data_IF_886600074374
#
_entry.id   IF_886600074374
#
_cell.length_a   1.000
_cell.length_b   1.000
_cell.length_c   1.000
_cell.angle_alpha   90.00
_cell.angle_beta   90.00
_cell.angle_gamma   90.00
#
_symmetry.space_group_name_H-M   'P 1'
#
loop_
_entity.id
_entity.type
_entity.pdbx_description
1 polymer ?
#
# COMPACT_ATOMS: atom_id res chain seq x y z
N UNK A 1 36.64 -17.66 17.85
CA UNK A 1 36.07 -17.73 17.79
C UNK A 1 35.29 -18.09 16.02
N UNK A 2 36.06 -17.65 14.83
CA UNK A 2 35.71 -17.98 13.70
C UNK A 2 35.33 -19.60 13.71
N UNK A 3 35.79 -20.67 14.38
CA UNK A 3 35.89 -21.78 14.34
C UNK A 3 34.29 -22.33 14.85
N UNK A 4 33.28 -21.51 15.73
CA UNK A 4 32.41 -21.19 16.00
C UNK A 4 31.18 -21.14 15.26
N UNK A 5 31.77 -19.81 13.92
CA UNK A 5 30.95 -19.32 13.42
C UNK A 5 30.85 -20.48 11.86
N UNK A 6 32.01 -21.32 11.81
CA UNK A 6 32.38 -22.59 10.84
C UNK A 6 31.48 -23.37 11.39
N UNK A 7 31.57 -23.97 12.26
CA UNK A 7 31.03 -25.19 12.46
C UNK A 7 29.11 -25.08 13.38
N UNK A 8 28.59 -23.63 13.43
CA UNK A 8 27.56 -23.02 14.21
C UNK A 8 26.93 -23.73 15.22
N UNK A 9 27.99 -23.83 16.17
CA UNK A 9 28.01 -24.38 17.13
C UNK A 9 27.00 -23.79 18.41
N UNK A 10 26.97 -22.58 18.40
CA UNK A 10 26.43 -20.80 19.32
C UNK A 10 25.96 -20.08 18.32
N UNK A 11 24.42 -20.14 17.72
CA UNK A 11 24.40 -19.60 17.23
C UNK A 11 23.33 -18.50 17.81
N UNK A 12 23.65 -18.24 18.82
CA UNK A 12 23.11 -16.68 19.68
C UNK A 12 24.41 -15.74 20.28
N UNK A 13 25.27 -16.41 20.39
CA UNK A 13 26.24 -15.28 20.63
C UNK A 13 27.56 -15.24 19.19
N UNK A 14 27.44 -16.23 18.49
CA UNK A 14 28.12 -16.19 17.10
C UNK A 14 26.55 -16.49 15.68
N UNK A 15 26.05 -15.48 15.48
CA UNK A 15 24.72 -15.90 14.69
C UNK A 15 25.85 -15.72 13.72
N UNK A 16 24.58 -16.37 12.61
CA UNK A 16 25.29 -16.59 10.62
C UNK A 16 23.95 -16.61 10.05
N UNK A 17 23.07 -15.51 10.02
CA UNK A 17 22.00 -15.51 9.56
C UNK A 17 22.21 -14.37 8.25
N UNK A 18 21.29 -15.28 6.92
CA UNK A 18 20.63 -14.88 5.82
C UNK A 18 19.31 -13.74 5.75
N UNK A 19 20.36 -12.31 6.11
CA UNK A 19 18.73 -11.64 6.25
C UNK A 19 17.70 -11.86 5.67
N UNK A 20 17.93 -12.05 4.31
CA UNK A 20 16.87 -12.08 3.59
C UNK A 20 16.01 -13.20 3.18
N UNK A 21 16.71 -14.21 3.39
CA UNK A 21 15.94 -15.84 3.63
C UNK A 21 15.35 -15.58 4.95
N UNK A 22 15.73 -15.25 6.04
CA UNK A 22 14.47 -14.39 7.28
C UNK A 22 13.69 -13.68 7.39
N UNK A 23 14.19 -12.81 6.46
CA UNK A 23 12.70 -11.84 6.96
C UNK A 23 11.62 -12.17 5.60
N UNK A 24 12.02 -12.59 4.68
CA UNK A 24 11.08 -12.71 3.34
C UNK A 24 10.45 -13.80 3.00
N UNK A 25 9.33 -13.89 2.18
CA UNK A 25 8.86 -14.98 2.30
C UNK A 25 9.65 -15.17 0.04
N UNK A 26 9.22 -16.68 0.18
CA UNK A 26 9.63 -16.50 -1.31
C UNK A 26 8.42 -16.14 -2.59
N UNK A 27 7.59 -16.11 -2.13
CA UNK A 27 6.44 -15.36 -3.09
C UNK A 27 5.39 -14.88 -2.19
N UNK A 28 4.82 -14.05 -2.72
CA UNK A 28 3.83 -12.73 -1.70
C UNK A 28 2.04 -13.66 -2.65
N UNK A 29 1.05 -13.48 -2.08
CA UNK A 29 -0.32 -13.43 -2.87
C UNK A 29 -0.90 -12.33 -3.56
N UNK A 30 -1.68 -12.23 -4.61
CA UNK A 30 -1.86 -11.35 -5.56
C UNK A 30 -3.59 -11.78 -5.84
N UNK A 31 -4.48 -11.43 -6.06
CA UNK A 31 -5.51 -11.43 -6.09
C UNK A 31 -6.82 -10.20 -6.96
N UNK A 32 -6.94 -10.70 -8.24
CA UNK A 32 -8.04 -9.60 -9.04
C UNK A 32 -9.04 -10.10 -9.29
N UNK A 33 -10.45 -9.47 -9.03
CA UNK A 33 -11.75 -9.60 -9.60
C UNK A 33 -12.31 -8.84 -10.29
N UNK A 34 -13.04 -9.39 -11.07
CA UNK A 34 -13.49 -8.27 -11.91
C UNK A 34 -15.38 -8.68 -12.18
N UNK A 35 -16.40 -7.93 -12.35
CA UNK A 35 -17.20 -7.64 -12.44
C UNK A 35 -17.95 -6.53 -13.31
N UNK A 36 -18.94 -7.36 -14.54
CA UNK A 36 -19.14 -6.58 -15.51
C UNK A 36 -20.68 -6.82 -15.51
N UNK A 37 -21.29 -5.49 -15.63
CA UNK A 37 -22.87 -6.04 -16.09
C UNK A 37 -23.24 -4.71 -16.89
N UNK A 38 -23.66 -5.30 -17.69
CA UNK A 38 -24.50 -4.18 -19.07
C UNK A 38 -25.60 -4.70 -19.77
N UNK A 39 -26.37 -3.41 -19.83
CA UNK A 39 -27.74 -3.97 -20.68
C UNK A 39 -28.68 -2.40 -20.89
N UNK A 40 -29.92 -2.67 -21.45
CA UNK A 40 -30.37 -1.14 -21.88
C UNK A 40 -32.04 -1.90 -22.71
N UNK A 41 -32.41 -0.61 -22.96
CA UNK A 41 -33.73 -0.28 -23.61
C UNK A 41 -33.42 0.12 -24.83
N UNK A 42 -34.34 0.54 -25.64
CA UNK A 42 -34.57 1.16 -27.18
C UNK A 42 -34.36 2.50 -27.16
N UNK A 43 -34.41 3.24 -25.35
CA UNK A 43 -33.71 4.22 -24.53
C UNK A 43 -33.22 4.75 -23.84
N UNK A 44 -32.70 3.37 -23.53
CA UNK A 44 -31.51 3.92 -22.21
C UNK A 44 -30.54 2.17 -22.34
N UNK A 45 -29.12 2.70 -22.13
CA UNK A 45 -28.04 1.99 -22.00
C UNK A 45 -27.07 2.23 -20.84
N UNK A 46 -26.75 0.90 -20.13
CA UNK A 46 -25.87 1.10 -18.89
C UNK A 46 -24.31 0.08 -18.96
N UNK A 47 -23.95 0.50 -18.56
CA UNK A 47 -22.25 -0.56 -17.99
C UNK A 47 -22.14 0.14 -16.92
N UNK A 48 -22.25 -1.37 -15.89
CA UNK A 48 -21.01 -0.87 -14.38
C UNK A 48 -20.67 -1.93 -14.39
N UNK A 49 -19.66 -1.52 -13.76
CA UNK A 49 -18.22 -2.62 -13.68
C UNK A 49 -17.77 -2.37 -12.51
N UNK A 50 -17.53 -3.22 -11.20
CA UNK A 50 -16.44 -3.52 -10.26
C UNK A 50 -15.50 -4.26 -10.19
N UNK A 51 -14.44 -3.78 -9.84
CA UNK A 51 -12.99 -4.75 -9.74
C UNK A 51 -12.67 -4.58 -8.34
N UNK A 52 -11.77 -5.30 -7.54
CA UNK A 52 -10.95 -5.56 -6.34
C UNK A 52 -9.50 -6.11 -6.72
N UNK A 53 -8.99 -5.91 -6.22
CA UNK A 53 -7.31 -5.70 -6.19
C UNK A 53 -6.83 -5.97 -5.33
N UNK A 54 -5.86 -7.12 -4.67
CA UNK A 54 -5.08 -7.16 -3.27
C UNK A 54 -3.94 -7.76 -3.40
N UNK A 55 -2.98 -7.33 -2.96
CA UNK A 55 -1.25 -7.64 -2.86
C UNK A 55 -0.70 -8.09 -1.66
N UNK A 56 -0.46 -8.72 -0.95
CA UNK A 56 0.70 -8.90 0.45
C UNK A 56 1.76 -8.38 -0.19
N UNK A 57 2.47 -8.38 0.92
CA UNK A 57 4.00 -8.06 0.95
C UNK A 57 4.83 -9.37 1.36
N UNK A 58 5.96 -9.02 1.07
CA UNK A 58 6.72 -10.51 0.81
C UNK A 58 7.66 -10.38 2.53
N UNK A 59 7.22 -9.46 3.15
CA UNK A 59 7.98 -9.69 4.98
C UNK A 59 7.25 -10.66 5.59
N UNK A 60 7.82 -11.37 6.29
CA UNK A 60 7.51 -12.53 7.18
C UNK A 60 7.19 -11.63 8.73
N UNK A 61 5.87 -12.37 8.88
CA UNK A 61 5.15 -11.93 10.46
C UNK A 61 5.78 -11.76 11.64
N UNK A 62 6.75 -13.23 11.47
CA UNK A 62 7.53 -13.52 12.65
C UNK A 62 6.93 -13.94 13.85
N UNK A 63 7.49 -13.34 14.85
CA UNK A 63 6.67 -13.20 16.43
C UNK A 63 6.04 -12.01 16.75
N UNK A 64 6.23 -11.13 15.83
CA UNK A 64 5.02 -10.18 16.16
C UNK A 64 4.07 -10.34 16.01
N UNK A 65 2.86 -9.18 17.04
CA UNK A 65 1.86 -9.41 17.57
C UNK A 65 0.95 -8.62 16.00
N UNK A 66 1.81 -7.68 15.62
CA UNK A 66 0.91 -6.56 14.75
C UNK A 66 1.40 -6.65 13.75
N UNK A 67 0.61 -6.85 12.50
CA UNK A 67 1.50 -6.98 10.97
C UNK A 67 2.12 -5.75 10.44
N UNK A 68 3.06 -5.72 10.28
CA UNK A 68 3.91 -4.67 10.21
C UNK A 68 4.49 -4.45 8.27
N UNK A 69 3.78 -5.81 7.55
CA UNK A 69 3.89 -5.96 6.34
C UNK A 69 3.14 -4.92 5.26
N UNK A 70 3.80 -4.80 4.13
CA UNK A 70 3.46 -4.35 2.98
C UNK A 70 2.15 -4.73 2.60
N UNK A 71 1.24 -4.30 2.43
CA UNK A 71 -0.63 -4.61 2.02
C UNK A 71 -1.16 -3.77 0.95
N UNK A 72 -1.28 -3.93 -0.29
CA UNK A 72 -2.15 -3.03 -1.27
C UNK A 72 -3.54 -3.50 -2.04
N UNK A 73 -4.62 -2.68 -1.14
CA UNK A 73 -5.94 -3.12 -1.53
C UNK A 73 -6.26 -2.22 -2.66
N UNK A 74 -7.03 -2.63 -3.72
CA UNK A 74 -7.50 -1.56 -4.39
C UNK A 74 -9.21 -1.80 -5.11
N UNK A 75 -9.95 -1.19 -4.92
CA UNK A 75 -11.31 -0.88 -5.53
C UNK A 75 -12.12 -0.02 -6.11
N UNK A 76 -11.89 -0.65 -8.03
CA UNK A 76 -12.42 -0.08 -8.67
C UNK A 76 -13.90 0.12 -9.13
N UNK A 77 -14.34 1.12 -9.64
CA UNK A 77 -15.74 1.37 -9.67
C UNK A 77 -16.29 2.35 -10.86
N UNK A 78 -17.16 1.90 -11.83
CA UNK A 78 -17.67 2.07 -12.73
C UNK A 78 -18.80 2.26 -13.10
N UNK A 79 -19.35 3.02 -13.75
CA UNK A 79 -21.00 3.65 -14.35
C UNK A 79 -21.61 4.40 -15.45
N UNK A 80 -21.51 4.21 -16.44
CA UNK A 80 -22.01 4.77 -17.60
C UNK A 80 -23.56 4.40 -17.71
N UNK A 81 -24.40 5.79 -18.47
CA UNK A 81 -25.68 5.40 -18.48
C UNK A 81 -25.52 6.86 -19.29
N UNK A 82 -26.14 5.98 -20.86
CA UNK A 82 -26.66 6.62 -21.95
C UNK A 82 -28.30 6.53 -22.03
N UNK A 83 -28.90 8.21 -21.76
CA UNK A 83 -30.58 7.20 -22.02
C UNK A 83 -31.16 8.90 -23.14
N UNK A 84 -31.61 8.70 -23.90
CA UNK A 84 -32.58 8.63 -24.82
C UNK A 84 -33.31 10.03 -24.45
N UNK A 85 -33.32 11.00 -23.77
CA UNK A 85 -34.32 11.25 -23.10
C UNK A 85 -35.67 12.49 -24.09
N UNK A 86 -35.07 12.64 -24.92
CA UNK A 86 -36.47 12.56 -26.70
C UNK A 86 -35.43 12.04 -27.68
N UNK A 87 -36.07 11.82 -28.37
CA UNK A 87 -35.62 11.67 -29.98
C UNK A 87 -34.29 12.72 -30.51
N UNK A 88 -33.94 13.60 -30.38
CA UNK A 88 -33.11 15.03 -30.46
C UNK A 88 -32.15 14.71 -29.05
N UNK A 89 -32.67 14.47 -27.86
CA UNK A 89 -31.59 15.09 -26.61
C UNK A 89 -31.50 13.47 -26.07
N UNK A 90 -30.04 13.19 -25.87
CA UNK A 90 -29.02 12.45 -25.34
C UNK A 90 -28.63 13.21 -24.33
N UNK A 91 -28.56 12.47 -23.36
CA UNK A 91 -27.80 12.27 -21.85
C UNK A 91 -26.75 11.37 -21.22
N UNK A 92 -25.54 11.80 -21.35
CA UNK A 92 -24.87 10.49 -20.71
C UNK A 92 -24.35 10.78 -19.46
N UNK A 93 -24.26 10.12 -18.51
CA UNK A 93 -23.91 9.94 -17.09
C UNK A 93 -22.85 9.23 -16.96
N UNK A 94 -21.65 9.56 -16.68
CA UNK A 94 -20.36 8.26 -16.49
C UNK A 94 -19.57 8.83 -15.18
N UNK A 95 -19.32 8.09 -14.64
CA UNK A 95 -19.07 7.70 -12.95
C UNK A 95 -18.03 6.63 -12.56
N UNK A 96 -16.90 7.11 -12.43
CA UNK A 96 -15.65 6.19 -12.23
C UNK A 96 -14.85 6.71 -11.10
N UNK A 97 -14.26 5.87 -10.00
CA UNK A 97 -13.22 5.91 -9.38
C UNK A 97 -12.89 4.46 -8.98
N UNK A 98 -11.90 4.80 -7.87
CA UNK A 98 -11.33 4.12 -7.16
C UNK A 98 -11.11 3.96 -5.65
N UNK A 99 -11.00 3.74 -4.71
CA UNK A 99 -10.62 3.52 -3.35
C UNK A 99 -8.98 2.42 -3.05
N UNK A 100 -8.11 3.06 -2.93
CA UNK A 100 -7.17 1.98 -2.77
C UNK A 100 -6.40 2.51 -1.46
N UNK A 101 -6.26 1.72 -0.78
CA UNK A 101 -5.43 1.66 0.42
C UNK A 101 -3.82 0.98 0.32
N UNK A 102 -2.94 1.13 0.78
CA UNK A 102 -1.74 1.11 0.51
C UNK A 102 -0.95 1.12 2.20
N UNK A 103 -0.41 0.43 3.01
CA UNK A 103 0.26 -0.49 3.91
C UNK A 103 1.22 -0.41 3.66
N UNK A 104 2.09 0.32 4.62
CA UNK A 104 3.91 0.10 4.59
C UNK A 104 4.13 0.02 5.70
N UNK A 105 5.19 -0.47 6.20
CA UNK A 105 5.86 -0.65 7.91
C UNK A 105 6.51 0.88 7.96
N UNK A 106 6.10 1.34 9.23
CA UNK A 106 6.63 2.38 9.74
C UNK A 106 8.31 2.67 10.00
N UNK A 107 8.76 2.64 9.39
CA UNK A 107 10.54 2.80 9.23
C UNK A 107 11.13 4.20 9.23
N UNK A 108 10.18 4.98 9.15
CA UNK A 108 10.12 6.75 8.56
C UNK A 108 11.74 6.82 7.72
N UNK A 109 11.38 5.63 6.99
CA UNK A 109 12.28 5.44 5.39
C UNK A 109 11.16 5.31 4.55
N UNK A 110 11.71 5.17 3.30
CA UNK A 110 11.49 5.47 1.89
C UNK A 110 11.11 3.50 1.60
N UNK A 111 10.71 2.94 0.71
CA UNK A 111 11.01 1.22 0.79
C UNK A 111 12.02 1.38 0.39
N UNK A 112 12.75 2.19 -0.95
CA UNK A 112 14.40 1.71 -0.95
C UNK A 112 15.24 1.69 -0.06
N UNK A 113 15.22 2.69 0.98
CA UNK A 113 15.81 2.26 2.10
C UNK A 113 15.96 0.94 3.02
N UNK A 114 14.39 0.71 2.87
CA UNK A 114 13.96 -0.58 3.90
C UNK A 114 15.00 -1.18 3.06
N UNK A 115 14.72 -1.48 2.01
CA UNK A 115 15.65 -2.43 1.09
C UNK A 115 17.26 -3.06 1.26
N UNK A 116 17.31 -1.92 0.77
CA UNK A 116 18.60 -1.01 1.18
C UNK A 116 19.48 -1.65 2.17
N UNK A 117 19.13 -1.97 3.67
CA UNK A 117 19.36 -1.97 4.91
C UNK A 117 18.97 -3.48 4.81
N UNK A 118 18.24 -3.77 4.36
CA UNK A 118 18.15 -5.55 4.76
C UNK A 118 19.42 -6.30 3.56
N UNK A 119 19.43 -5.70 2.62
CA UNK A 119 20.80 -6.23 1.47
C UNK A 119 21.84 -5.88 2.70
N UNK A 120 22.30 -5.15 3.25
CA UNK A 120 23.31 -4.42 4.03
C UNK A 120 23.57 -4.78 5.04
N UNK A 121 22.79 -5.86 6.07
CA UNK A 121 22.24 -6.37 7.38
C UNK A 121 23.40 -7.74 6.85
N UNK A 122 24.31 -7.66 8.15
CA UNK A 122 25.78 -8.81 7.88
C UNK A 122 25.23 -9.60 8.75
N UNK A 123 25.41 -10.78 8.70
CA UNK A 123 24.94 -12.27 8.94
C UNK A 123 24.95 -12.26 10.25
N UNK A 124 25.78 -11.68 11.18
CA UNK A 124 26.42 -11.83 12.66
C UNK A 124 26.00 -10.92 13.51
N UNK A 125 24.85 -9.86 12.73
CA UNK A 125 24.39 -8.80 13.63
C UNK A 125 22.79 -8.84 14.33
N UNK A 126 22.87 -10.40 14.16
CA UNK A 126 22.16 -10.74 15.49
C UNK A 126 21.48 -12.07 15.09
N UNK A 127 20.84 -12.84 16.29
CA UNK A 127 20.47 -14.04 16.53
C UNK A 127 18.55 -13.83 15.90
N UNK A 128 18.21 -12.52 15.50
CA UNK A 128 16.55 -13.25 14.69
C UNK A 128 15.98 -12.52 16.30
N UNK A 129 15.04 -13.19 16.52
CA UNK A 129 14.11 -13.34 17.10
C UNK A 129 14.29 -15.08 17.58
N UNK A 130 14.37 -14.77 19.07
CA UNK A 130 14.70 -16.30 20.22
C UNK A 130 13.75 -15.74 21.34
N UNK A 131 13.11 -16.75 21.49
CA UNK A 131 11.63 -16.95 22.27
C UNK A 131 11.15 -15.32 22.32
N UNK A 132 10.61 -15.40 21.17
CA UNK A 132 9.75 -13.12 20.94
C UNK A 132 10.95 -12.51 21.28
N UNK A 133 12.51 -12.66 21.93
CA UNK A 133 12.39 -11.59 22.23
C UNK A 133 13.60 -11.00 20.79
N UNK A 134 13.96 -9.85 20.49
CA UNK A 134 14.97 -9.66 19.21
C UNK A 134 16.32 -9.44 19.78
N UNK A 135 16.90 -10.38 19.29
CA UNK A 135 18.44 -10.38 19.85
C UNK A 135 19.14 -9.72 19.15
N UNK A 136 19.55 -8.86 19.43
CA UNK A 136 21.09 -8.28 18.36
C UNK A 136 22.42 -8.61 19.49
N UNK A 137 23.50 -8.68 18.30
CA UNK A 137 24.66 -9.06 19.30
C UNK A 137 25.42 -8.54 19.98
N UNK A 138 26.49 -9.10 20.37
CA UNK A 138 27.01 -8.48 21.48
C UNK A 138 28.62 -7.81 20.90
N UNK A 139 28.73 -6.74 20.86
CA UNK A 139 29.99 -6.25 20.76
C UNK A 139 31.45 -6.77 21.63
N UNK A 140 31.19 -7.09 22.85
CA UNK A 140 31.80 -7.57 23.58
C UNK A 140 32.03 -9.06 22.62
N UNK A 141 31.64 -9.79 21.97
CA UNK A 141 31.94 -10.72 21.45
C UNK A 141 32.47 -10.92 20.04
N UNK A 142 31.75 -9.57 19.64
CA UNK A 142 32.10 -9.11 18.03
C UNK A 142 32.82 -8.25 17.52
N UNK A 143 33.89 -7.68 16.57
CA UNK A 143 34.58 -6.90 16.46
C UNK A 143 33.51 -5.93 16.08
N UNK A 144 32.75 -6.60 15.07
CA UNK A 144 31.55 -5.51 14.68
C UNK A 144 29.81 -6.14 14.73
N UNK A 145 28.90 -5.12 14.99
CA UNK A 145 28.14 -5.99 15.54
C UNK A 145 26.66 -4.93 14.30
N UNK A 146 26.51 -4.05 13.46
CA UNK A 146 26.11 -3.75 12.95
C UNK A 146 24.66 -3.48 13.26
N UNK A 147 24.05 -3.42 12.02
CA UNK A 147 22.47 -3.61 12.17
C UNK A 147 21.91 -4.67 11.41
N UNK A 148 21.32 -5.09 12.66
CA UNK A 148 20.42 -6.52 11.69
C UNK A 148 19.16 -6.29 11.20
N UNK A 149 18.59 -7.56 10.03
CA UNK A 149 17.83 -7.02 9.27
C UNK A 149 16.53 -6.61 9.12
N UNK A 150 15.79 -6.68 10.75
CA UNK A 150 14.88 -6.63 11.65
C UNK A 150 15.00 -4.94 11.56
N UNK A 151 15.44 -4.86 12.04
CA UNK A 151 16.21 -3.18 12.88
C UNK A 151 15.22 -1.97 12.03
N UNK A 152 15.06 -2.04 10.73
CA UNK A 152 14.26 -0.76 9.38
C UNK A 152 12.62 -0.98 10.11
N UNK A 153 12.16 -2.19 9.86
CA UNK A 153 10.31 -2.33 9.91
C UNK A 153 9.91 -3.49 11.27
N UNK A 154 10.93 -4.12 11.95
CA UNK A 154 10.00 -4.78 12.26
C UNK A 154 9.90 -4.11 14.38
N UNK A 155 8.66 -4.46 14.64
CA UNK A 155 8.34 -3.90 16.04
C UNK A 155 8.12 -2.52 16.01
N UNK A 156 8.20 -1.67 14.81
CA UNK A 156 7.79 -0.22 14.53
C UNK A 156 6.56 0.56 14.49
N UNK A 157 5.19 -1.03 14.05
CA UNK A 157 4.01 -0.12 13.60
C UNK A 157 4.34 0.14 12.36
N UNK A 158 3.44 0.36 11.71
CA UNK A 158 2.64 0.49 10.38
C UNK A 158 2.09 2.03 9.87
N UNK A 159 2.42 2.18 8.53
CA UNK A 159 1.78 3.41 7.84
C UNK A 159 0.62 2.80 6.77
N UNK A 160 -0.84 3.75 7.09
CA UNK A 160 -1.76 3.22 6.18
C UNK A 160 -2.17 4.70 5.62
N UNK A 161 -2.05 4.63 3.97
CA UNK A 161 -2.56 5.76 3.49
C UNK A 161 -3.70 5.14 2.52
N UNK A 162 -4.64 5.68 2.16
CA UNK A 162 -5.94 5.45 1.84
C UNK A 162 -6.15 6.74 1.36
N UNK A 163 -6.62 6.14 -0.42
CA UNK A 163 -6.77 7.30 -1.19
C UNK A 163 -8.22 7.38 -2.09
N UNK A 164 -9.22 8.42 -2.28
CA UNK A 164 -10.30 8.13 -2.95
C UNK A 164 -10.44 8.99 -4.31
N UNK A 165 -10.93 8.25 -5.19
CA UNK A 165 -10.54 9.38 -6.47
C UNK A 165 -12.26 9.35 -7.07
N UNK A 166 -12.34 9.92 -7.53
CA UNK A 166 -13.94 10.27 -8.02
C UNK A 166 -13.90 11.06 -9.16
N UNK A 167 -14.22 10.68 -10.91
CA UNK A 167 -14.58 11.45 -11.67
C UNK A 167 -15.93 11.10 -11.97
N UNK A 168 -16.60 12.20 -12.49
CA UNK A 168 -18.54 12.08 -12.60
C UNK A 168 -18.25 12.91 -13.95
N UNK A 169 -18.15 12.62 -15.44
CA UNK A 169 -18.80 13.11 -16.68
C UNK A 169 -20.66 13.37 -17.08
N UNK A 170 -20.78 14.75 -17.13
CA UNK A 170 -22.03 14.72 -17.69
C UNK A 170 -22.07 15.45 -18.90
N UNK A 171 -22.70 14.59 -19.91
CA UNK A 171 -22.80 15.17 -21.43
C UNK A 171 -24.29 15.24 -21.69
N UNK A 172 -24.23 16.36 -22.46
CA UNK A 172 -25.78 16.70 -23.30
C UNK A 172 -25.60 16.81 -24.15
N UNK A 173 -25.96 15.79 -25.34
CA UNK A 173 -26.46 16.65 -26.69
C UNK A 173 -27.37 15.95 -27.40
N UNK A 174 -27.55 17.75 -27.94
CA UNK A 174 -28.64 17.78 -28.71
C UNK A 174 -29.41 18.07 -29.80
N UNK A 175 -29.55 17.56 -31.16
CA UNK A 175 -29.74 17.82 -32.50
C UNK A 175 -30.71 19.12 -32.40
N UNK A 176 -30.14 20.08 -33.12
CA UNK A 176 -30.85 21.00 -33.30
C UNK A 176 -31.57 21.14 -34.94
N UNK A 177 -31.68 19.55 -35.80
CA UNK A 177 -32.42 19.55 -36.74
C UNK A 177 -33.27 20.33 -37.55
N UNK A 178 -34.18 20.96 -36.23
CA UNK A 178 -35.17 21.64 -36.46
C UNK A 178 -34.84 23.48 -36.71
N UNK A 179 -33.64 23.48 -36.42
CA UNK A 179 -32.79 24.82 -36.91
C UNK A 179 -32.22 24.32 -38.34
N UNK A 180 -31.54 23.47 -38.37
CA UNK A 180 -30.79 23.15 -39.73
C UNK A 180 -29.93 21.57 -39.70
N UNK A 181 -30.56 20.65 -40.68
CA UNK A 181 -30.21 19.66 -40.53
C UNK A 181 -29.24 19.42 -40.44
N UNK A 182 -28.40 18.41 -39.71
CA UNK A 182 -27.03 18.53 -39.55
C UNK A 182 -26.51 19.43 -37.97
N UNK A 183 -27.25 20.08 -37.58
CA UNK A 183 -26.66 20.81 -36.58
C UNK A 183 -26.70 20.52 -35.17
N UNK A 184 -26.05 20.29 -34.32
CA UNK A 184 -26.04 19.66 -33.48
C UNK A 184 -25.22 20.40 -32.03
N UNK A 185 -25.75 20.49 -30.33
CA UNK A 185 -25.51 21.24 -29.31
C UNK A 185 -24.68 20.32 -28.17
N UNK A 186 -23.41 20.59 -27.99
CA UNK A 186 -22.65 19.63 -27.29
C UNK A 186 -22.89 20.08 -26.09
N UNK A 187 -23.10 20.22 -24.59
CA UNK A 187 -22.71 20.28 -23.49
C UNK A 187 -22.22 19.25 -22.56
N UNK A 188 -21.04 19.41 -22.17
CA UNK A 188 -19.99 18.68 -21.47
C UNK A 188 -19.63 19.34 -20.14
N UNK A 189 -19.82 18.76 -18.99
CA UNK A 189 -19.35 19.19 -17.67
C UNK A 189 -18.57 17.69 -16.75
N UNK A 190 -17.55 17.88 -16.59
CA UNK A 190 -16.57 17.05 -15.66
C UNK A 190 -16.01 17.27 -14.12
N UNK A 191 -16.12 16.73 -13.03
CA UNK A 191 -15.83 17.12 -12.16
C UNK A 191 -14.78 15.76 -11.74
N UNK A 192 -13.51 16.03 -11.38
CA UNK A 192 -12.77 15.29 -10.90
C UNK A 192 -12.51 15.93 -9.51
N UNK A 193 -12.39 14.38 -8.54
CA UNK A 193 -11.56 15.02 -7.19
C UNK A 193 -10.89 13.71 -6.45
N UNK A 194 -9.94 14.09 -5.97
CA UNK A 194 -9.40 12.97 -5.49
C UNK A 194 -9.08 13.50 -3.55
N UNK A 195 -8.87 12.49 -2.95
CA UNK A 195 -8.85 12.64 -1.28
C UNK A 195 -7.90 11.53 -0.57
N UNK A 196 -6.82 12.26 -0.09
CA UNK A 196 -5.80 10.84 0.39
C UNK A 196 -6.20 11.20 1.80
N UNK A 197 -5.75 10.00 3.08
CA UNK A 197 -5.50 10.00 4.45
C UNK A 197 -4.48 9.20 4.34
N UNK A 198 -3.83 9.33 5.65
CA UNK A 198 -2.49 8.50 6.06
C UNK A 198 -2.90 8.46 7.65
N UNK A 199 -2.56 7.26 8.17
CA UNK A 199 -3.04 7.17 9.58
C UNK A 199 -1.53 6.27 10.19
N UNK A 200 -0.85 6.80 10.77
CA UNK A 200 -0.08 5.64 11.52
C UNK A 200 -0.15 5.38 12.55
N UNK A 201 0.28 4.16 12.79
CA UNK A 201 0.02 3.47 13.94
C UNK A 201 1.85 2.99 14.29
N UNK A 202 2.57 3.54 15.32
CA UNK A 202 3.54 3.49 16.02
C UNK A 202 3.97 3.03 17.32
N UNK A 203 4.90 1.91 17.17
CA UNK A 203 5.34 1.23 18.26
C UNK A 203 6.56 0.83 18.63
N UNK A 204 7.39 0.57 19.54
CA UNK A 204 8.70 0.21 20.03
C UNK A 204 8.59 -1.16 20.45
N UNK A 205 9.84 -1.68 20.04
CA UNK A 205 10.30 -2.89 20.69
C UNK A 205 11.77 -3.13 21.26
N UNK A 206 12.13 -3.28 22.46
CA UNK A 206 13.46 -3.53 23.23
C UNK A 206 14.23 -4.72 22.49
N UNK A 207 15.22 -4.62 22.46
CA UNK A 207 16.33 -5.00 21.74
C UNK A 207 17.23 -6.34 23.16
N UNK A 208 17.30 -7.67 22.96
CA UNK A 208 18.34 -8.17 24.02
C UNK A 208 19.48 -8.28 23.10
N UNK A 209 20.76 -8.01 24.80
CA UNK A 209 21.94 -9.00 23.80
C UNK A 209 22.40 -9.57 24.72
N UNK A 210 22.93 -10.85 24.12
CA UNK A 210 23.10 -11.81 24.94
C UNK A 210 24.22 -11.74 25.83
N UNK A 211 24.36 -12.10 27.34
CA UNK A 211 25.52 -12.16 27.68
C UNK A 211 26.23 -13.82 28.33
N UNK A 212 26.98 -14.06 28.01
CA UNK A 212 27.44 -15.31 28.81
C UNK A 212 27.77 -15.21 30.17
N UNK A 213 27.49 -15.99 30.88
CA UNK A 213 27.86 -15.96 32.94
C UNK A 213 28.60 -16.89 32.58
N UNK A 214 29.13 -16.70 33.79
CA UNK A 214 30.64 -17.61 34.32
C UNK A 214 30.40 -19.40 34.38
N UNK A 215 28.58 -19.78 34.56
CA UNK A 215 28.52 -20.87 34.54
C UNK A 215 28.20 -21.82 33.26
N UNK A 216 28.40 -20.65 32.55
CA UNK A 216 28.22 -21.20 31.06
C UNK A 216 26.80 -20.88 30.23
N UNK A 217 25.78 -20.55 31.09
CA UNK A 217 24.34 -19.93 30.72
C UNK A 217 24.47 -18.73 29.97
N UNK A 218 23.45 -18.85 29.29
CA UNK A 218 22.78 -17.19 28.20
C UNK A 218 21.87 -16.17 29.04
N UNK A 219 22.52 -15.31 29.53
CA UNK A 219 21.09 -14.14 29.87
C UNK A 219 21.42 -13.60 28.80
N UNK A 220 20.88 -12.47 29.11
CA UNK A 220 20.23 -11.34 28.24
C UNK A 220 19.69 -9.95 28.80
N UNK A 221 20.58 -9.20 28.47
CA UNK A 221 21.01 -7.31 28.25
C UNK A 221 19.25 -6.96 28.08
N UNK A 222 18.55 -6.32 28.21
CA UNK A 222 17.53 -5.89 27.92
C UNK A 222 17.85 -4.07 27.52
N UNK A 223 17.63 -3.61 26.45
CA UNK A 223 17.92 -2.81 26.22
C UNK A 223 16.65 -1.61 25.03
N UNK A 224 16.21 -0.27 25.52
CA UNK A 224 14.86 0.24 24.84
C UNK A 224 13.87 -0.25 25.54
N UNK A 225 12.33 -0.25 25.51
CA UNK A 225 11.32 -0.39 25.83
C UNK A 225 10.36 -1.25 24.84
N UNK A 226 9.62 -1.86 25.09
CA UNK A 226 8.09 -2.14 24.57
C UNK A 226 7.25 -1.18 24.49
N UNK A 227 6.60 -0.79 23.58
CA UNK A 227 5.52 0.09 23.70
C UNK A 227 3.63 -1.01 22.68
N UNK A 228 3.03 -0.20 22.92
CA UNK A 228 2.03 -0.91 22.43
C UNK A 228 1.77 0.32 21.29
N UNK A 229 1.02 -0.13 20.10
CA UNK A 229 0.49 0.59 18.94
C UNK A 229 0.25 1.70 19.63
N UNK A 230 0.53 2.74 19.08
CA UNK A 230 0.04 4.33 19.10
C UNK A 230 -0.48 4.70 18.07
N UNK A 231 -1.49 5.25 17.91
CA UNK A 231 -2.58 5.55 16.67
C UNK A 231 -2.19 7.19 16.54
N UNK A 232 -1.83 8.06 15.57
CA UNK A 232 -1.72 8.97 15.09
C UNK A 232 -2.16 9.46 13.86
N UNK A 233 -3.15 10.84 13.76
CA UNK A 233 -2.76 11.29 12.52
C UNK A 233 -1.66 11.92 11.70
N UNK A 234 -1.37 11.84 10.60
CA UNK A 234 -0.46 12.76 10.50
C UNK A 234 -1.21 14.30 10.43
N UNK A 235 -0.30 15.14 10.93
CA UNK A 235 -1.16 16.32 11.03
C UNK A 235 -0.70 17.32 8.88
N UNK A 236 0.35 16.51 8.28
CA UNK A 236 0.64 16.33 7.16
C UNK A 236 -0.20 15.45 6.10
N UNK A 237 -1.19 14.46 6.40
CA UNK A 237 -1.42 13.44 5.77
C UNK A 237 -2.50 13.35 5.79
N UNK A 238 -3.10 14.61 4.72
CA UNK A 238 -4.12 14.63 4.31
C UNK A 238 -4.03 15.45 3.07
N UNK A 239 -4.30 14.77 1.78
CA UNK A 239 -4.45 15.88 0.68
C UNK A 239 -5.85 15.53 -0.25
N UNK A 240 -6.25 17.12 -0.57
CA UNK A 240 -7.32 17.10 -1.53
C UNK A 240 -7.09 17.74 -2.92
N UNK A 241 -7.84 17.41 -3.98
CA UNK A 241 -7.45 17.83 -4.97
C UNK A 241 -8.95 18.07 -5.34
N UNK A 242 -9.58 19.42 -6.56
CA UNK A 242 -10.68 18.85 -7.43
C UNK A 242 -10.28 19.60 -8.84
N UNK A 243 -10.81 19.83 -9.45
CA UNK A 243 -10.65 19.56 -11.26
C UNK A 243 -11.96 19.72 -11.58
N UNK A 244 -12.30 21.41 -12.26
CA UNK A 244 -13.60 21.26 -13.28
C UNK A 244 -13.54 21.19 -14.59
N UNK A 245 -14.06 21.30 -15.37
CA UNK A 245 -14.00 21.33 -16.77
C UNK A 245 -15.43 21.61 -17.45
N UNK A 246 -15.90 22.42 -18.05
CA UNK A 246 -17.18 22.57 -19.05
C UNK A 246 -16.55 22.94 -20.27
N UNK A 247 -17.40 22.67 -20.86
CA UNK A 247 -17.24 22.78 -22.72
C UNK A 247 -18.55 22.65 -23.28
N UNK A 248 -18.93 23.97 -24.14
CA UNK A 248 -19.48 23.81 -24.87
C UNK A 248 -19.66 24.03 -26.24
N UNK A 249 -20.44 23.22 -26.88
CA UNK A 249 -19.69 23.19 -28.81
C UNK A 249 -20.80 22.89 -29.93
N UNK A 250 -20.97 23.77 -30.76
CA UNK A 250 -21.63 23.51 -31.91
C UNK A 250 -21.24 22.68 -32.83
N UNK A 251 -22.05 21.73 -32.85
CA UNK A 251 -21.56 20.64 -34.43
C UNK A 251 -22.60 21.11 -35.28
N UNK A 252 -21.58 20.76 -36.54
CA UNK A 252 -22.38 20.71 -38.36
C UNK A 252 -21.61 19.80 -38.79
N UNK A 253 -22.48 18.50 -39.23
CA UNK A 253 -22.70 17.75 -40.27
C UNK A 253 -23.72 17.56 -40.81
N UNK A 254 -23.66 17.48 -42.42
CA UNK A 254 -24.39 17.14 -43.72
C UNK A 254 -23.91 16.24 -44.84
N UNK A 255 -23.90 15.49 -45.04
CA UNK A 255 -24.19 14.76 -46.52
C UNK A 255 -24.65 15.58 -47.32
N UNK A 256 -24.02 15.88 -48.68
CA UNK A 256 -24.85 16.12 -49.89
C UNK A 256 -25.47 15.92 -50.62
#
# INVERSE_FOLDING_TARGET
>A
QLIKFRDHTDPILYPDINWIDYCMNKAAFQSQHNVNISGGTDRMRYFVSAGMFTQDGMFKQLAASDNFNFNYKRYNYRANLDFDATKTTLISVNIGGRIETKRTPESGEDQNQLFRKLYWAVPFAGAGIVDGKRVVSNADYLPFTGSDGLNSYYGKGFRSTTTNVLNVDLVLDQKLDFITKGLSFKLKGSYNTSYWTQKIASSSMAVYTPVLHDDGSIGYRKSGSDSQLSYSRNSNGEGKSRDWYMEAALNYSRKF
#
